data_IF_609150526293
#
_entry.id   IF_609150526293
#
_cell.length_a   1.000
_cell.length_b   1.000
_cell.length_c   1.000
_cell.angle_alpha   90.00
_cell.angle_beta   90.00
_cell.angle_gamma   90.00
#
_symmetry.space_group_name_H-M   'P 1'
#
loop_
_entity.id
_entity.type
_entity.pdbx_description
1 polymer ?
#
# COMPACT_ATOMS: atom_id res chain seq x y z
N UNK A 1 -13.29 -11.01 20.74
CA UNK A 1 -11.92 -11.79 21.53
C UNK A 1 -11.14 -11.12 22.43
N UNK A 2 -11.09 -9.87 22.28
CA UNK A 2 -10.62 -9.27 23.79
C UNK A 2 -11.90 -8.99 24.81
N UNK A 3 -12.93 -8.55 24.38
CA UNK A 3 -14.25 -8.39 25.02
C UNK A 3 -14.14 -9.88 25.85
N UNK A 4 -14.19 -11.12 24.82
CA UNK A 4 -14.34 -12.37 25.17
C UNK A 4 -13.40 -12.98 26.20
N UNK A 5 -12.20 -11.85 26.60
CA UNK A 5 -10.78 -12.63 27.16
C UNK A 5 -10.47 -13.82 26.81
N UNK A 6 -10.30 -13.68 25.10
CA UNK A 6 -9.52 -15.09 24.71
C UNK A 6 -8.30 -14.72 24.87
N UNK A 7 -7.05 -15.65 24.62
CA UNK A 7 -6.02 -16.11 25.07
C UNK A 7 -5.68 -15.19 24.09
N UNK A 8 -4.04 -14.29 24.80
CA UNK A 8 -3.44 -13.16 24.03
C UNK A 8 -2.75 -13.64 22.71
N UNK A 9 -2.09 -15.20 22.66
CA UNK A 9 -1.60 -15.51 21.54
C UNK A 9 -2.77 -15.52 20.58
N UNK A 10 -3.75 -16.54 20.46
CA UNK A 10 -4.95 -16.29 19.31
C UNK A 10 -5.22 -14.70 19.05
N UNK A 11 -5.21 -13.80 19.91
CA UNK A 11 -5.57 -12.41 19.14
C UNK A 11 -4.14 -11.96 18.77
N UNK A 12 -3.04 -12.24 19.27
CA UNK A 12 -1.80 -11.76 18.00
C UNK A 12 -1.55 -12.26 16.91
N UNK A 13 -2.20 -14.08 16.56
CA UNK A 13 -2.21 -14.54 15.65
C UNK A 13 -3.78 -13.67 14.79
N UNK A 14 -4.44 -13.34 15.04
CA UNK A 14 -5.77 -12.51 14.52
C UNK A 14 -4.99 -11.06 13.68
N UNK A 15 -3.97 -10.33 14.54
CA UNK A 15 -3.91 -9.04 14.42
C UNK A 15 -2.67 -9.32 13.11
N UNK A 16 -1.51 -10.54 13.19
CA UNK A 16 -0.90 -10.47 12.09
C UNK A 16 -1.77 -11.06 10.97
N UNK A 17 -2.88 -11.82 10.83
CA UNK A 17 -3.62 -12.47 9.95
C UNK A 17 -3.92 -10.95 9.20
N UNK A 18 -4.48 -10.00 10.00
CA UNK A 18 -5.19 -8.70 9.63
C UNK A 18 -4.12 -7.95 8.95
N UNK A 19 -2.94 -7.58 9.59
CA UNK A 19 -1.56 -6.92 9.33
C UNK A 19 -1.05 -7.24 7.91
N UNK A 20 -1.25 -8.76 7.21
CA UNK A 20 -0.74 -9.43 6.35
C UNK A 20 -2.23 -9.11 5.15
N UNK A 21 -3.68 -9.40 5.53
CA UNK A 21 -4.17 -9.34 4.52
C UNK A 21 -4.54 -7.29 4.35
N UNK A 22 -4.03 -6.71 5.13
CA UNK A 22 -4.17 -5.22 5.27
C UNK A 22 -2.48 -4.52 3.65
N UNK A 23 -1.21 -5.43 4.12
CA UNK A 23 -0.30 -5.60 3.34
C UNK A 23 -0.70 -5.58 1.91
N UNK A 24 -1.82 -7.17 1.99
CA UNK A 24 -1.79 -7.88 0.00
C UNK A 24 -2.77 -6.61 -0.34
N UNK A 25 -3.67 -5.86 0.48
CA UNK A 25 -4.97 -5.11 -0.28
C UNK A 25 -3.85 -3.94 -0.83
N UNK A 26 -3.09 -2.90 0.36
CA UNK A 26 -2.33 -2.29 -0.01
C UNK A 26 -1.04 -2.52 -1.46
N UNK A 27 -0.67 -3.50 -1.51
CA UNK A 27 0.22 -4.15 -2.68
C UNK A 27 -0.26 -3.91 -3.85
N UNK A 28 -1.49 -4.78 -3.91
CA UNK A 28 -2.85 -4.38 -5.28
C UNK A 28 -3.30 -2.89 -5.53
N UNK A 29 -3.09 -2.44 -4.96
CA UNK A 29 -4.05 -0.80 -4.60
C UNK A 29 -2.87 -0.30 -5.43
N UNK A 30 -1.39 0.00 -4.95
CA UNK A 30 -0.20 0.31 -5.36
C UNK A 30 0.20 0.31 -7.01
N UNK A 31 -0.43 -1.33 -7.23
CA UNK A 31 -0.15 -2.42 -8.51
C UNK A 31 -1.09 -1.56 -9.35
N UNK A 32 -2.30 -1.07 -9.18
CA UNK A 32 -3.42 -0.45 -10.33
C UNK A 32 -2.63 1.04 -10.50
N UNK A 33 -2.65 1.88 -9.44
CA UNK A 33 -1.77 2.95 -9.38
C UNK A 33 -1.01 3.24 -10.63
N UNK A 34 0.29 2.29 -10.43
CA UNK A 34 1.46 2.23 -11.12
C UNK A 34 0.85 1.76 -12.66
N UNK A 35 -0.05 1.00 -12.68
CA UNK A 35 -0.30 0.62 -13.79
C UNK A 35 -1.26 1.90 -14.70
N UNK A 36 -2.16 2.46 -13.72
CA UNK A 36 -3.15 3.10 -14.76
C UNK A 36 -2.53 4.62 -14.47
N UNK A 37 -2.05 5.55 -13.70
CA UNK A 37 -2.06 6.91 -13.38
C UNK A 37 -0.16 7.18 -13.95
N UNK A 38 0.48 5.94 -13.44
CA UNK A 38 1.65 6.28 -14.15
C UNK A 38 2.10 5.72 -15.25
N UNK A 39 1.45 4.95 -16.55
CA UNK A 39 1.07 4.64 -17.72
C UNK A 39 0.48 6.08 -18.58
N UNK A 40 -0.47 6.71 -17.74
CA UNK A 40 -1.31 7.49 -18.21
C UNK A 40 0.09 9.14 -18.59
N UNK A 41 0.78 9.13 -17.60
CA UNK A 41 1.86 10.07 -17.21
C UNK A 41 3.12 9.76 -18.24
N UNK A 42 3.19 8.99 -18.39
CA UNK A 42 3.75 8.54 -19.33
C UNK A 42 3.83 8.80 -20.66
N UNK A 43 2.22 8.34 -21.58
CA UNK A 43 1.77 8.66 -22.60
C UNK A 43 1.68 10.00 -23.02
N UNK A 44 0.87 10.86 -22.10
CA UNK A 44 1.00 12.15 -22.35
C UNK A 44 2.40 12.31 -22.62
N UNK A 45 3.35 12.13 -22.29
CA UNK A 45 4.63 12.93 -22.75
C UNK A 45 5.23 14.13 -21.85
N UNK A 46 4.43 14.15 -21.04
CA UNK A 46 4.49 15.36 -20.07
C UNK A 46 5.61 15.55 -18.92
N UNK A 47 6.71 16.00 -18.89
CA UNK A 47 7.91 15.47 -18.23
C UNK A 47 7.42 16.59 -16.59
N UNK A 48 6.82 16.99 -16.81
CA UNK A 48 6.17 17.55 -15.22
C UNK A 48 5.08 16.39 -14.35
N UNK A 49 4.27 15.99 -15.33
CA UNK A 49 3.77 15.38 -14.82
C UNK A 49 3.92 14.06 -14.35
N UNK A 50 4.89 13.52 -15.39
CA UNK A 50 5.84 12.15 -15.25
C UNK A 50 6.44 12.43 -13.97
N UNK A 51 7.36 13.21 -13.76
CA UNK A 51 8.00 13.74 -12.11
C UNK A 51 6.99 14.15 -10.82
N UNK A 52 5.92 14.14 -11.02
CA UNK A 52 5.27 14.59 -9.77
C UNK A 52 4.46 13.06 -9.63
N UNK A 53 4.19 12.23 -11.02
CA UNK A 53 3.69 11.11 -10.55
C UNK A 53 4.64 9.89 -9.81
N UNK A 54 5.83 10.13 -9.99
CA UNK A 54 7.51 9.29 -9.33
C UNK A 54 7.08 9.61 -8.39
N UNK A 55 7.23 11.36 -8.19
CA UNK A 55 7.65 11.44 -6.69
C UNK A 55 6.59 11.34 -5.53
N UNK A 56 4.93 10.68 -6.46
CA UNK A 56 3.91 10.53 -5.42
C UNK A 56 4.42 9.22 -4.96
N UNK A 57 4.80 8.22 -5.87
CA UNK A 57 5.44 7.13 -5.00
C UNK A 57 6.53 7.03 -4.14
N UNK A 58 7.59 7.78 -4.73
CA UNK A 58 8.76 7.95 -3.68
C UNK A 58 8.28 8.35 -2.61
N UNK A 59 7.34 9.21 -1.90
CA UNK A 59 6.66 9.83 -0.72
C UNK A 59 5.73 8.40 -0.21
N UNK A 60 4.86 7.41 -1.09
CA UNK A 60 4.57 6.49 -0.65
C UNK A 60 5.30 5.59 0.49
N UNK A 61 6.16 5.04 -0.78
CA UNK A 61 7.55 4.12 -0.09
C UNK A 61 8.24 4.27 0.88
N UNK A 62 8.51 5.91 0.82
CA UNK A 62 9.15 6.14 2.08
C UNK A 62 8.70 6.60 3.64
N UNK A 63 7.06 6.29 3.67
CA UNK A 63 6.33 6.22 4.59
C UNK A 63 5.80 4.71 5.03
N UNK A 64 5.99 4.23 3.66
CA UNK A 64 6.16 2.55 4.12
C UNK A 64 7.57 2.39 4.77
N UNK A 65 7.58 1.99 6.06
CA UNK A 65 8.73 1.66 6.40
C UNK A 65 8.81 0.31 5.83
N UNK A 66 9.64 -0.17 4.90
CA UNK A 66 10.53 -1.42 4.77
C UNK A 66 11.55 -1.46 5.62
#
# INVERSE_FOLDING_TARGET
MVEDERYCIEILHQLHAVKAALSKVETQVLKAHAAFCVEEAIISGNAEVQRRKFDELVDVFAKAKL
#
